data_IF_635722847042
#
_entry.id   IF_635722847042
#
_cell.length_a   1.000
_cell.length_b   1.000
_cell.length_c   1.000
_cell.angle_alpha   90.00
_cell.angle_beta   90.00
_cell.angle_gamma   90.00
#
_symmetry.space_group_name_H-M   'P 1'
#
loop_
_entity.id
_entity.type
_entity.pdbx_description
1 polymer ?
#
# COMPACT_ATOMS: atom_id res chain seq x y z
N UNK A 1 22.42 4.49 -21.27
CA UNK A 1 22.17 3.56 -19.74
C UNK A 1 20.79 3.42 -20.01
N UNK A 2 20.76 1.75 -19.19
CA UNK A 2 19.54 1.02 -19.39
C UNK A 2 18.46 1.61 -18.15
N UNK A 3 17.45 2.25 -18.94
CA UNK A 3 16.35 2.15 -17.88
C UNK A 3 16.04 1.07 -17.59
N UNK A 4 15.86 1.08 -16.36
CA UNK A 4 15.13 -0.39 -15.02
C UNK A 4 13.75 -0.41 -15.50
N UNK A 5 13.39 -1.46 -16.18
CA UNK A 5 12.33 -1.64 -15.74
C UNK A 5 11.26 -1.80 -14.96
N UNK A 6 10.64 -0.88 -14.25
CA UNK A 6 10.10 -0.91 -13.05
C UNK A 6 8.86 -1.51 -13.15
N UNK A 7 8.95 -2.84 -12.17
CA UNK A 7 7.75 -3.70 -12.93
C UNK A 7 6.76 -2.64 -12.03
N UNK A 8 5.38 -2.94 -12.91
CA UNK A 8 4.28 -1.99 -12.56
C UNK A 8 3.56 -2.23 -11.11
N UNK A 9 4.63 -2.83 -10.28
CA UNK A 9 4.25 -2.87 -8.80
C UNK A 9 4.87 -1.89 -8.12
N UNK A 10 5.22 -1.11 -8.45
CA UNK A 10 5.84 0.13 -6.83
C UNK A 10 4.79 1.60 -7.18
N UNK A 11 4.38 1.52 -6.40
CA UNK A 11 3.72 3.04 -6.03
C UNK A 11 5.03 4.27 -6.08
N UNK A 12 4.99 4.93 -7.21
CA UNK A 12 6.52 6.22 -6.78
C UNK A 12 5.90 7.38 -6.35
N UNK A 13 7.01 7.99 -5.74
CA UNK A 13 7.36 9.41 -5.14
C UNK A 13 6.28 10.32 -6.83
N UNK A 14 6.84 10.13 -7.79
CA UNK A 14 6.38 10.82 -9.04
C UNK A 14 5.20 10.83 -9.57
N UNK A 15 4.17 10.27 -8.68
CA UNK A 15 2.57 10.70 -8.08
C UNK A 15 2.23 11.69 -7.71
N UNK A 16 3.15 12.01 -6.30
CA UNK A 16 2.92 12.98 -5.83
C UNK A 16 3.49 14.39 -6.46
N UNK A 17 4.70 14.13 -6.90
CA UNK A 17 5.18 15.03 -7.82
C UNK A 17 4.12 15.72 -9.06
N UNK A 18 4.16 14.79 -9.63
CA UNK A 18 2.83 15.28 -10.71
C UNK A 18 1.59 15.68 -10.23
N UNK A 19 0.99 15.50 -9.02
CA UNK A 19 -0.13 15.65 -8.95
C UNK A 19 0.00 17.39 -8.40
N UNK A 20 1.17 17.69 -7.77
CA UNK A 20 1.58 18.90 -7.63
C UNK A 20 1.87 19.91 -8.67
N UNK A 21 2.91 19.56 -9.66
CA UNK A 21 2.70 20.07 -10.87
C UNK A 21 1.26 20.38 -12.10
N UNK A 22 0.54 19.49 -11.29
CA UNK A 22 -1.06 19.38 -12.42
C UNK A 22 -1.09 20.63 -11.75
N UNK A 23 -1.81 20.62 -10.58
CA UNK A 23 -2.87 21.39 -9.84
C UNK A 23 -1.70 22.88 -10.00
N UNK A 24 -0.46 22.82 -10.11
CA UNK A 24 0.24 24.53 -9.69
C UNK A 24 -0.26 24.62 -11.46
N UNK A 25 -0.11 23.92 -12.97
CA UNK A 25 0.10 23.93 -14.29
C UNK A 25 -1.94 24.64 -14.18
N UNK A 26 -2.43 24.08 -13.51
CA UNK A 26 -4.31 24.66 -13.86
C UNK A 26 -4.62 25.73 -12.97
N UNK A 27 -3.63 25.80 -11.55
CA UNK A 27 -3.72 27.72 -11.32
C UNK A 27 -2.99 28.48 -12.09
N UNK A 28 -2.08 28.20 -12.62
CA UNK A 28 -1.21 28.98 -13.52
C UNK A 28 -2.21 29.54 -14.69
N UNK A 29 -2.82 28.65 -14.98
CA UNK A 29 -3.20 28.98 -16.47
C UNK A 29 -4.82 29.72 -16.03
N UNK A 30 -5.70 29.19 -15.03
CA UNK A 30 -6.43 30.44 -14.57
C UNK A 30 -5.75 31.91 -14.25
N UNK A 31 -4.89 31.91 -13.48
CA UNK A 31 -4.31 33.26 -13.24
C UNK A 31 -3.32 33.58 -14.75
N UNK A 32 -3.40 33.23 -15.73
CA UNK A 32 -2.50 33.64 -16.70
C UNK A 32 -4.47 33.71 -17.85
N UNK A 33 -4.85 33.45 -17.98
CA UNK A 33 -5.47 33.21 -18.99
C UNK A 33 -5.07 32.36 -20.08
N UNK A 34 -4.02 31.41 -19.84
CA UNK A 34 -3.55 30.43 -20.81
C UNK A 34 -4.53 29.08 -20.75
N UNK A 35 -4.47 28.46 -21.85
CA UNK A 35 -5.38 27.24 -22.61
C UNK A 35 -4.49 26.38 -21.30
N UNK A 36 -5.51 25.73 -20.72
CA UNK A 36 -4.93 24.42 -19.81
C UNK A 36 -5.02 23.49 -20.54
N UNK A 37 -3.39 22.27 -20.92
CA UNK A 37 -3.40 21.30 -22.11
C UNK A 37 -3.20 20.21 -21.57
N UNK A 38 -3.30 19.92 -19.75
CA UNK A 38 -2.59 18.77 -19.68
C UNK A 38 -3.88 18.06 -19.26
N UNK A 39 -4.30 16.70 -19.54
CA UNK A 39 -5.36 15.64 -19.35
C UNK A 39 -5.99 15.59 -18.12
N UNK A 40 -7.16 16.25 -18.14
CA UNK A 40 -8.62 15.81 -17.42
C UNK A 40 -8.87 14.68 -17.15
N UNK A 41 -9.22 13.70 -17.67
CA UNK A 41 -9.12 11.88 -17.24
C UNK A 41 -8.55 12.07 -15.99
N UNK A 42 -9.00 11.24 -15.08
CA UNK A 42 -8.51 10.88 -13.95
C UNK A 42 -8.02 9.42 -13.98
N UNK A 43 -8.28 8.62 -15.13
CA UNK A 43 -8.33 7.39 -15.25
C UNK A 43 -6.81 7.13 -16.43
N UNK A 44 -6.89 8.38 -16.73
CA UNK A 44 -5.29 8.20 -18.26
C UNK A 44 -4.50 9.25 -17.40
N UNK A 45 -3.88 9.68 -15.83
CA UNK A 45 -3.26 10.11 -15.27
C UNK A 45 -2.46 9.10 -15.01
N UNK A 46 -0.95 9.26 -14.47
CA UNK A 46 0.12 8.39 -13.98
C UNK A 46 -0.17 7.49 -13.03
N UNK A 47 -0.89 8.18 -11.97
CA UNK A 47 -1.42 7.41 -10.41
C UNK A 47 -2.60 6.49 -11.57
N UNK A 48 -3.91 6.92 -12.21
CA UNK A 48 -5.53 6.49 -12.47
C UNK A 48 -4.82 5.18 -13.47
N UNK A 49 -3.76 5.52 -13.73
CA UNK A 49 -3.10 4.09 -15.12
C UNK A 49 -2.71 2.98 -14.24
N UNK A 50 -2.05 3.40 -12.91
CA UNK A 50 -1.25 2.69 -11.68
C UNK A 50 -2.09 1.89 -11.09
N UNK A 51 -3.52 2.70 -10.44
CA UNK A 51 -4.36 2.13 -9.72
C UNK A 51 -5.15 0.95 -10.54
N UNK A 52 -5.89 0.94 -11.69
CA UNK A 52 -6.17 0.00 -12.61
C UNK A 52 -6.00 -1.17 -12.51
N UNK A 53 -4.06 -1.01 -12.84
CA UNK A 53 -3.68 -2.06 -12.60
C UNK A 53 -3.12 -2.69 -11.39
N UNK A 54 -3.03 -2.27 -10.62
CA UNK A 54 -2.91 -2.39 -9.13
C UNK A 54 -3.57 -3.91 -8.46
N UNK A 55 -2.98 -4.78 -7.85
CA UNK A 55 -3.99 -6.18 -7.24
C UNK A 55 -3.20 -6.08 -6.00
N UNK A 56 -4.10 -5.66 -4.80
CA UNK A 56 -3.70 -5.31 -3.55
C UNK A 56 -3.71 -6.69 -3.19
N UNK A 57 -2.49 -6.68 -2.24
CA UNK A 57 -2.34 -8.31 -1.67
C UNK A 57 -3.34 -8.09 0.06
N UNK A 58 -2.86 -6.77 0.58
CA UNK A 58 -2.90 -6.53 1.93
C UNK A 58 -4.35 -5.58 2.03
N UNK A 59 -5.59 -5.86 2.77
CA UNK A 59 -6.76 -5.27 3.00
C UNK A 59 -6.45 -3.59 3.85
N UNK A 60 -5.19 -3.44 4.73
CA UNK A 60 -5.28 -1.86 5.42
C UNK A 60 -4.79 -1.16 3.97
N UNK A 61 -3.72 -1.59 2.86
CA UNK A 61 -3.41 -0.86 2.01
C UNK A 61 -4.63 -0.51 1.24
N UNK A 62 -5.41 -1.83 0.52
CA UNK A 62 -6.81 -1.40 -0.31
C UNK A 62 -7.59 -0.34 0.57
N UNK A 63 -8.17 -0.40 1.91
CA UNK A 63 -8.23 0.69 2.60
C UNK A 63 -8.08 1.83 2.77
N UNK A 64 -6.59 2.38 2.74
CA UNK A 64 -5.61 3.52 2.34
C UNK A 64 -6.08 4.12 0.92
N UNK A 65 -5.63 2.59 -0.02
CA UNK A 65 -5.57 3.55 -1.25
C UNK A 65 -6.97 3.95 -2.03
N UNK A 66 -7.95 3.34 -1.33
CA UNK A 66 -9.24 4.11 -1.81
C UNK A 66 -9.91 5.35 -1.23
N UNK A 67 -8.96 5.75 -0.10
CA UNK A 67 -9.55 7.14 0.44
C UNK A 67 -9.10 8.07 -0.62
N UNK A 68 -7.87 7.70 -1.73
CA UNK A 68 -7.33 8.62 -2.61
C UNK A 68 -7.99 8.98 -3.87
N UNK A 69 -8.80 8.49 -4.32
CA UNK A 69 -10.07 8.13 -4.90
C UNK A 69 -10.37 9.74 -5.64
N UNK A 70 -12.13 9.38 -4.32
CA UNK A 70 -12.78 10.26 -4.78
C UNK A 70 -11.81 11.53 -4.68
N UNK A 71 -11.03 12.23 -4.03
CA UNK A 71 -10.26 13.62 -4.41
C UNK A 71 -9.43 13.46 -5.27
N UNK A 72 -8.65 12.50 -6.14
CA UNK A 72 -8.59 12.08 -7.27
C UNK A 72 -9.54 12.75 -8.36
N UNK A 73 -10.38 12.08 -8.24
CA UNK A 73 -11.66 12.55 -9.66
C UNK A 73 -11.55 13.66 -9.32
N UNK A 74 -12.11 14.36 -7.98
CA UNK A 74 -12.77 15.99 -8.27
C UNK A 74 -11.69 16.27 -8.77
N UNK A 75 -10.41 16.38 -8.37
CA UNK A 75 -9.14 17.13 -9.01
C UNK A 75 -9.38 17.49 -10.60
N UNK A 76 -9.23 16.66 -11.15
CA UNK A 76 -9.72 16.24 -12.72
C UNK A 76 -10.83 16.81 -12.94
N UNK A 77 -12.13 16.48 -12.58
CA UNK A 77 -13.26 17.10 -12.66
C UNK A 77 -13.10 18.41 -12.74
N UNK A 78 -12.70 18.93 -11.96
CA UNK A 78 -12.50 20.85 -11.45
C UNK A 78 -11.56 21.16 -12.71
N UNK A 79 -10.46 20.46 -13.06
CA UNK A 79 -9.40 20.72 -14.10
C UNK A 79 -10.37 20.67 -15.83
N UNK A 80 -11.58 19.85 -15.63
CA UNK A 80 -12.52 19.86 -16.55
C UNK A 80 -12.87 20.58 -16.77
N UNK A 81 -13.80 21.24 -15.74
CA UNK A 81 -14.94 22.19 -15.42
C UNK A 81 -13.69 24.00 -15.89
N UNK A 82 -12.58 23.72 -15.86
CA UNK A 82 -11.76 24.67 -15.89
C UNK A 82 -11.73 25.14 -17.92
N UNK A 83 -11.34 24.03 -18.38
CA UNK A 83 -10.94 24.24 -20.00
C UNK A 83 -12.45 24.53 -20.22
N UNK A 84 -13.67 24.08 -19.35
CA UNK A 84 -15.22 24.14 -20.36
C UNK A 84 -15.52 25.86 -20.18
N UNK A 85 -15.25 26.43 -19.06
CA UNK A 85 -15.16 27.56 -18.70
C UNK A 85 -14.53 28.32 -19.17
N UNK A 86 -13.23 28.00 -19.89
CA UNK A 86 -12.38 29.18 -20.23
C UNK A 86 -12.64 29.15 -22.13
N UNK A 87 -13.02 27.82 -22.31
CA UNK A 87 -13.19 27.60 -23.87
C UNK A 87 -14.80 28.47 -23.90
N UNK A 88 -15.93 28.14 -23.15
CA UNK A 88 -17.07 28.19 -23.69
C UNK A 88 -18.12 29.77 -23.22
N UNK A 89 -17.38 30.03 -22.33
CA UNK A 89 -17.78 31.42 -21.30
C UNK A 89 -17.12 32.35 -21.88
N UNK A 90 -17.52 33.88 -22.53
CA UNK A 90 -16.64 35.22 -22.04
C UNK A 90 -15.77 35.73 -21.49
N UNK A 91 -14.54 36.56 -22.02
CA UNK A 91 -14.22 37.01 -20.69
C UNK A 91 -14.76 37.78 -19.79
N UNK A 92 -15.09 37.80 -18.61
CA UNK A 92 -16.10 38.66 -17.89
C UNK A 92 -15.25 38.54 -16.51
N UNK A 93 -15.74 39.49 -15.48
CA UNK A 93 -15.71 39.03 -14.01
C UNK A 93 -16.23 38.05 -13.19
N UNK A 94 -17.36 37.90 -13.71
CA UNK A 94 -17.68 36.53 -13.35
C UNK A 94 -16.95 35.70 -13.82
N UNK A 95 -17.11 35.26 -14.80
CA UNK A 95 -16.05 34.64 -15.35
C UNK A 95 -14.68 34.25 -14.02
N UNK A 96 -13.97 34.78 -14.17
CA UNK A 96 -13.13 34.90 -13.86
C UNK A 96 -13.12 34.87 -11.92
N UNK A 97 -13.94 34.87 -11.35
CA UNK A 97 -14.57 34.82 -10.02
C UNK A 97 -14.90 33.03 -10.06
N UNK A 98 -15.09 32.75 -10.98
CA UNK A 98 -15.49 30.90 -10.59
C UNK A 98 -13.97 30.13 -11.18
N UNK A 99 -13.47 30.95 -12.26
CA UNK A 99 -12.24 30.44 -12.19
C UNK A 99 -10.98 30.41 -10.72
N UNK A 100 -11.60 31.65 -10.21
CA UNK A 100 -10.92 31.48 -8.48
C UNK A 100 -11.45 30.82 -8.00
N UNK A 101 -12.76 30.63 -7.93
CA UNK A 101 -13.04 29.53 -6.97
C UNK A 101 -12.74 28.21 -7.17
N UNK A 102 -12.39 27.55 -8.43
CA UNK A 102 -11.83 26.48 -8.88
C UNK A 102 -10.31 26.20 -8.05
N UNK A 103 -9.39 27.47 -8.28
CA UNK A 103 -8.13 27.73 -8.12
C UNK A 103 -8.03 27.52 -6.22
N UNK A 104 -9.00 28.13 -6.40
CA UNK A 104 -9.15 27.97 -4.28
C UNK A 104 -9.33 26.21 -3.92
N UNK A 105 -10.44 25.58 -4.48
CA UNK A 105 -10.70 24.00 -4.33
C UNK A 105 -9.87 23.65 -4.62
N UNK A 106 -8.58 23.46 -5.64
CA UNK A 106 -7.53 22.96 -6.07
C UNK A 106 -6.43 22.95 -5.02
N UNK A 107 -6.45 24.43 -4.26
CA UNK A 107 -5.05 24.35 -3.20
C UNK A 107 -5.86 23.48 -2.23
N UNK A 108 -6.95 23.89 -1.68
CA UNK A 108 -7.54 22.96 -0.57
C UNK A 108 -7.72 21.25 -0.69
N UNK A 109 -7.81 20.72 -1.98
CA UNK A 109 -7.52 19.91 -2.39
C UNK A 109 -6.36 18.90 -2.47
N UNK A 110 -5.08 19.44 -2.77
CA UNK A 110 -3.93 19.44 -3.14
C UNK A 110 -3.29 18.87 -1.91
N UNK A 111 -3.64 19.47 -0.57
CA UNK A 111 -3.16 19.31 0.45
C UNK A 111 -3.49 18.05 1.01
N UNK A 112 -4.71 18.02 0.81
CA UNK A 112 -5.37 16.74 1.37
C UNK A 112 -4.96 15.65 0.51
N UNK A 113 -4.97 15.85 -0.72
CA UNK A 113 -4.37 14.40 -1.63
C UNK A 113 -2.77 14.11 -2.00
N UNK A 114 -2.04 14.88 -1.58
CA UNK A 114 -0.61 14.73 -1.21
C UNK A 114 -0.27 14.00 -0.21
N UNK A 115 -0.63 14.41 0.68
CA UNK A 115 -1.18 13.57 2.34
C UNK A 115 -1.08 12.24 1.62
N UNK A 116 -2.62 12.13 1.87
CA UNK A 116 -3.02 10.87 1.62
C UNK A 116 -2.30 9.83 0.56
N UNK A 117 -1.44 10.67 -0.74
CA UNK A 117 -0.69 9.80 -1.75
C UNK A 117 1.08 9.48 -0.37
N UNK A 118 1.08 10.17 0.11
CA UNK A 118 2.25 10.33 0.71
C UNK A 118 2.16 9.23 2.24
N UNK A 119 0.96 9.01 2.69
CA UNK A 119 0.62 8.02 3.53
C UNK A 119 0.69 6.82 2.80
N UNK A 120 0.15 6.98 1.85
CA UNK A 120 -0.19 5.19 0.89
C UNK A 120 1.21 5.15 0.64
N UNK A 121 2.36 5.53 0.05
CA UNK A 121 3.55 5.27 -0.48
C UNK A 121 4.67 4.60 0.96
N UNK A 122 3.96 5.23 2.33
CA UNK A 122 4.62 5.22 3.15
C UNK A 122 3.97 3.56 3.84
N UNK A 123 3.07 3.27 3.37
CA UNK A 123 2.60 2.28 3.62
C UNK A 123 2.90 0.90 3.11
N UNK A 124 3.41 1.00 1.41
CA UNK A 124 3.41 0.43 0.40
C UNK A 124 5.52 0.12 0.71
N UNK A 125 6.07 1.27 0.94
CA UNK A 125 7.47 0.84 1.49
C UNK A 125 7.64 0.51 2.63
N UNK A 126 7.03 0.48 3.89
CA UNK A 126 7.00 -0.01 4.94
C UNK A 126 6.68 -1.53 4.76
N UNK A 127 5.45 -1.98 3.93
CA UNK A 127 4.73 -3.40 3.49
C UNK A 127 5.40 -4.44 2.67
N UNK A 128 6.71 -3.81 2.03
CA UNK A 128 7.31 -4.28 1.16
C UNK A 128 8.42 -5.30 1.79
N UNK A 129 8.70 -4.44 2.95
CA UNK A 129 9.69 -5.20 3.85
C UNK A 129 9.27 -6.82 4.61
N UNK A 130 9.77 -8.14 3.84
CA UNK A 130 9.26 -8.93 4.94
C UNK A 130 10.42 -9.33 6.18
N UNK A 131 9.07 -9.28 6.65
CA UNK A 131 10.09 -9.61 8.28
C UNK A 131 10.00 -11.26 8.72
N UNK A 132 11.43 -11.42 8.77
CA UNK A 132 11.99 -12.82 8.83
C UNK A 132 11.49 -13.27 11.14
N UNK A 133 10.86 -14.05 11.13
CA UNK A 133 11.03 -14.39 12.67
C UNK A 133 12.08 -16.00 12.52
N UNK A 134 13.32 -15.75 13.12
CA UNK A 134 14.21 -17.02 13.06
C UNK A 134 13.55 -17.60 14.32
N UNK A 135 13.26 -18.94 13.91
CA UNK A 135 13.18 -19.64 15.24
C UNK A 135 14.26 -21.27 14.84
N UNK A 136 14.42 -21.40 16.31
CA UNK A 136 15.08 -22.89 15.96
C UNK A 136 14.34 -24.01 17.15
N UNK A 137 14.46 -25.12 16.08
CA UNK A 137 13.86 -26.38 16.86
C UNK A 137 14.41 -27.44 16.60
N UNK A 138 15.17 -28.12 17.28
CA UNK A 138 15.80 -29.72 17.51
C UNK A 138 16.67 -29.59 16.73
N UNK A 139 17.51 -28.31 16.93
CA UNK A 139 18.84 -27.75 16.24
C UNK A 139 18.81 -27.43 14.98
N UNK A 140 17.43 -27.52 14.05
CA UNK A 140 17.53 -27.01 12.95
C UNK A 140 16.78 -25.22 13.04
N UNK A 141 17.69 -24.45 12.51
CA UNK A 141 17.26 -22.92 12.02
C UNK A 141 16.49 -22.72 10.84
N UNK A 142 15.38 -21.74 10.87
CA UNK A 142 14.51 -22.01 9.90
C UNK A 142 13.79 -20.49 10.03
N UNK A 143 13.30 -19.80 9.08
CA UNK A 143 12.55 -18.79 9.24
C UNK A 143 11.56 -18.59 8.35
N UNK A 144 10.21 -17.97 9.11
CA UNK A 144 8.92 -17.54 8.96
C UNK A 144 8.81 -16.47 8.57
N UNK A 145 8.33 -15.83 7.04
CA UNK A 145 7.41 -14.55 6.65
C UNK A 145 6.67 -14.18 7.60
N UNK A 146 6.46 -13.38 8.10
CA UNK A 146 5.14 -12.43 8.93
C UNK A 146 5.31 -11.18 8.17
N UNK A 147 3.74 -10.75 8.38
CA UNK A 147 3.21 -9.53 8.09
C UNK A 147 4.39 -8.59 9.06
N UNK A 148 3.75 -8.91 10.64
CA UNK A 148 4.48 -7.62 11.62
C UNK A 148 5.00 -8.68 12.84
N UNK A 149 5.49 -8.25 13.94
CA UNK A 149 5.52 -8.79 15.08
C UNK A 149 4.91 -7.84 16.19
N UNK A 150 4.21 -7.91 16.41
CA UNK A 150 3.20 -7.08 17.25
C UNK A 150 3.76 -6.85 18.52
N UNK A 151 4.35 -7.63 19.61
CA UNK A 151 4.87 -7.58 20.87
C UNK A 151 5.12 -9.02 21.32
N UNK A 152 5.70 -8.86 22.76
CA UNK A 152 5.85 -10.33 23.64
C UNK A 152 5.21 -9.95 24.60
N UNK A 153 4.04 -11.66 24.74
CA UNK A 153 3.12 -11.31 25.98
C UNK A 153 2.82 -12.29 26.51
N UNK A 154 2.29 -12.30 28.03
CA UNK A 154 1.89 -13.55 28.80
C UNK A 154 0.48 -13.93 28.29
N UNK A 155 0.56 -15.09 28.43
CA UNK A 155 -0.93 -16.06 27.33
C UNK A 155 -1.65 -16.54 28.48
N UNK A 156 -2.75 -16.55 28.58
CA UNK A 156 -3.61 -17.70 29.27
C UNK A 156 -4.10 -18.73 28.38
N UNK A 157 -3.43 -19.98 28.20
CA UNK A 157 -3.99 -20.93 27.28
C UNK A 157 -5.83 -21.23 27.81
N UNK A 158 -6.27 -21.57 26.67
CA UNK A 158 -7.52 -21.74 26.60
C UNK A 158 -7.74 -23.31 26.67
N UNK A 159 -7.14 -23.76 25.69
CA UNK A 159 -7.46 -24.85 24.86
C UNK A 159 -5.83 -25.93 24.06
N UNK A 160 -5.79 -27.07 24.43
CA UNK A 160 -4.41 -27.78 24.09
C UNK A 160 -5.13 -29.42 23.68
N UNK A 161 -6.01 -29.25 22.04
CA UNK A 161 -5.93 -30.54 21.55
C UNK A 161 -6.87 -30.21 20.25
N UNK A 162 -7.38 -31.78 19.90
CA UNK A 162 -7.49 -31.76 18.28
C UNK A 162 -8.73 -31.07 17.89
N UNK A 163 -9.48 -30.33 18.49
CA UNK A 163 -10.95 -30.03 18.45
C UNK A 163 -10.34 -28.40 17.57
N UNK A 164 -9.35 -27.92 17.99
CA UNK A 164 -8.84 -26.66 17.62
C UNK A 164 -8.34 -26.59 16.41
N UNK A 165 -8.04 -28.19 15.77
CA UNK A 165 -7.29 -28.44 14.65
C UNK A 165 -8.25 -28.44 13.88
N UNK A 166 -9.23 -29.44 14.19
CA UNK A 166 -10.97 -29.60 13.30
C UNK A 166 -11.55 -28.21 13.06
N UNK A 167 -11.09 -27.12 13.67
CA UNK A 167 -12.24 -25.62 13.77
C UNK A 167 -11.44 -24.80 12.41
N UNK A 168 -9.68 -25.07 12.84
CA UNK A 168 -9.32 -24.06 11.78
C UNK A 168 -8.61 -25.23 10.55
N UNK A 169 -9.05 -26.43 10.13
CA UNK A 169 -8.54 -27.34 9.18
C UNK A 169 -7.11 -26.94 9.09
N UNK A 170 -5.81 -26.94 9.90
CA UNK A 170 -4.47 -26.43 9.57
C UNK A 170 -3.56 -27.37 10.70
N UNK A 171 -2.93 -28.40 10.32
CA UNK A 171 -1.94 -29.11 11.56
C UNK A 171 -1.11 -28.04 11.77
N UNK A 172 -0.79 -27.25 11.49
CA UNK A 172 -0.05 -26.20 12.03
C UNK A 172 -0.36 -25.85 13.40
N UNK A 173 -1.52 -25.99 13.76
CA UNK A 173 -2.21 -24.81 14.51
C UNK A 173 -2.45 -26.09 16.11
N UNK A 174 -1.92 -25.87 17.29
CA UNK A 174 -2.24 -26.86 18.06
C UNK A 174 -2.61 -26.22 19.32
N UNK A 175 -2.96 -24.96 19.52
CA UNK A 175 -3.90 -23.85 20.53
C UNK A 175 -4.90 -22.80 20.39
N UNK A 176 -5.15 -22.48 21.20
CA UNK A 176 -5.54 -20.93 21.36
C UNK A 176 -4.95 -20.27 22.88
N UNK A 177 -4.76 -19.29 22.93
CA UNK A 177 -3.86 -18.54 23.32
C UNK A 177 -4.99 -17.19 23.91
N UNK A 178 -5.14 -16.74 24.92
CA UNK A 178 -5.61 -15.16 25.19
C UNK A 178 -4.91 -14.47 25.85
N UNK A 179 -4.10 -12.95 24.91
CA UNK A 179 -3.08 -12.42 25.82
C UNK A 179 -4.21 -11.68 26.52
N UNK A 180 -2.76 -11.41 27.68
CA UNK A 180 -3.36 -10.68 29.52
C UNK A 180 -3.58 -9.29 28.85
N UNK A 181 -3.04 -8.54 28.04
CA UNK A 181 -2.92 -7.45 27.98
C UNK A 181 -3.98 -7.04 26.89
N UNK A 182 -4.38 -7.34 25.73
CA UNK A 182 -5.52 -7.03 24.91
C UNK A 182 -6.23 -7.88 24.82
N UNK A 183 -6.75 -8.72 25.99
CA UNK A 183 -7.79 -9.71 26.09
C UNK A 183 -8.32 -10.20 24.50
N UNK A 184 -7.50 -10.43 23.50
CA UNK A 184 -7.63 -10.88 22.21
C UNK A 184 -7.22 -12.42 22.41
N UNK A 185 -7.85 -13.06 20.85
CA UNK A 185 -7.13 -14.67 21.27
C UNK A 185 -6.53 -14.23 19.94
N UNK A 186 -5.45 -15.56 20.12
CA UNK A 186 -4.30 -15.61 19.57
C UNK A 186 -3.69 -17.00 19.51
N UNK A 187 -3.87 -17.12 17.98
CA UNK A 187 -3.88 -18.76 17.92
C UNK A 187 -1.92 -19.18 17.74
N UNK A 188 -1.70 -20.59 18.21
CA UNK A 188 -0.92 -20.88 18.89
C UNK A 188 -0.25 -22.12 17.88
N UNK A 189 0.70 -21.69 17.36
CA UNK A 189 1.40 -22.35 15.93
C UNK A 189 2.56 -23.41 16.59
N UNK A 190 2.47 -24.80 15.69
CA UNK A 190 3.41 -25.62 16.23
C UNK A 190 4.51 -25.76 15.67
N UNK A 191 5.40 -24.98 16.31
CA UNK A 191 6.80 -24.87 15.57
C UNK A 191 7.43 -26.72 15.64
N UNK A 192 6.96 -27.41 15.92
CA UNK A 192 7.61 -29.48 15.55
C UNK A 192 6.84 -29.73 13.96
N UNK A 193 5.43 -29.11 14.05
CA UNK A 193 4.99 -29.59 12.99
C UNK A 193 5.71 -28.86 11.89
N UNK A 194 5.89 -27.62 11.64
CA UNK A 194 6.64 -26.92 11.24
C UNK A 194 8.01 -27.21 10.65
N UNK A 195 8.89 -27.69 11.03
CA UNK A 195 10.23 -28.42 11.29
C UNK A 195 10.05 -29.70 10.51
N UNK A 196 9.03 -30.29 10.96
CA UNK A 196 9.09 -31.32 10.20
C UNK A 196 8.46 -31.71 8.55
N UNK A 197 7.74 -30.42 8.69
CA UNK A 197 6.98 -30.33 7.20
C UNK A 197 8.47 -29.85 6.48
N UNK A 198 9.38 -28.90 6.89
CA UNK A 198 10.09 -28.47 6.26
C UNK A 198 11.30 -29.46 5.66
N UNK A 199 11.50 -30.38 7.09
CA UNK A 199 12.57 -31.24 6.59
C UNK A 199 11.84 -32.36 5.68
N UNK A 200 10.79 -32.49 5.33
CA UNK A 200 10.01 -33.15 4.15
C UNK A 200 10.25 -32.88 3.14
N UNK A 201 10.15 -31.57 3.10
CA UNK A 201 10.23 -30.66 2.10
C UNK A 201 12.10 -30.27 1.29
N UNK A 202 12.42 -30.24 2.45
CA UNK A 202 13.55 -30.45 1.75
C UNK A 202 14.88 -31.43 1.91
N UNK A 203 14.62 -32.16 1.28
CA UNK A 203 15.37 -33.93 2.26
C UNK A 203 16.67 -33.51 1.08
N UNK A 204 16.89 -32.58 0.03
CA UNK A 204 18.76 -32.63 0.01
C UNK A 204 18.77 -30.92 0.15
N UNK A 205 19.14 -30.82 1.25
CA UNK A 205 19.99 -29.35 1.95
C UNK A 205 21.17 -29.93 2.87
N UNK A 206 22.62 -30.85 2.66
CA UNK A 206 23.39 -31.09 3.41
C UNK A 206 24.42 -31.44 2.63
N UNK A 207 26.05 -31.33 2.48
CA UNK A 207 26.20 -29.74 2.82
C UNK A 207 26.83 -29.16 1.69
N UNK A 208 26.55 -27.80 1.72
CA UNK A 208 26.61 -26.78 0.65
C UNK A 208 28.17 -26.05 1.97
N UNK A 209 28.55 -25.98 3.27
CA UNK A 209 29.19 -25.91 4.15
C UNK A 209 30.40 -26.33 4.35
N UNK A 210 30.96 -27.61 3.71
CA UNK A 210 32.14 -28.03 3.64
C UNK A 210 33.20 -27.77 2.26
N UNK A 211 33.35 -26.60 2.24
CA UNK A 211 34.29 -26.35 1.18
C UNK A 211 35.05 -24.85 1.16
N UNK A 212 35.88 -24.42 2.43
CA UNK A 212 36.74 -23.57 3.07
C UNK A 212 37.52 -23.98 3.65
N UNK A 213 38.33 -24.27 3.07
CA UNK A 213 39.61 -24.84 3.80
C UNK A 213 41.07 -25.03 2.62
N UNK A 214 40.85 -23.63 2.10
CA UNK A 214 42.52 -23.96 1.88
C UNK A 214 43.08 -22.49 1.92
#
# INVERSE_FOLDING_TARGET
MPCSKTDGSSFDVKFIDYRKEWIDECCRCIETGDEFKLNTDPWSSPFGIWYKNFKPSNNLLLHHLKKNIEPHIRINEIGALVVKTMSQEPESPERQEKLNVFARELRELETAVVRLLEKTYKILSESTREMIVTLECGGVKFGIIVDEVHSVEQLTYLSKDTQIQSAYDSKYINGVGKSLKSEEMILLVDEHVIVDTFKRTNVDLEPVLEKKTV
#
